data_IF_710808667061
#
_entry.id   IF_710808667061
#
_cell.length_a   1.000
_cell.length_b   1.000
_cell.length_c   1.000
_cell.angle_alpha   90.00
_cell.angle_beta   90.00
_cell.angle_gamma   90.00
#
_symmetry.space_group_name_H-M   'P 1'
#
loop_
_entity.id
_entity.type
_entity.pdbx_description
1 polymer ?
#
# COMPACT_ATOMS: atom_id res chain seq x y z
N UNK A 1 -1.54 -11.88 -18.25
CA UNK A 1 -1.39 -11.99 -17.17
C UNK A 1 0.26 -10.78 -17.21
N UNK A 2 1.05 -10.06 -17.86
CA UNK A 2 1.97 -9.76 -17.99
C UNK A 2 1.39 -7.98 -17.51
N UNK A 3 0.31 -7.52 -17.75
CA UNK A 3 0.30 -6.08 -17.30
C UNK A 3 0.43 -5.76 -16.09
N UNK A 4 0.07 -6.53 -15.38
CA UNK A 4 -0.08 -6.01 -13.40
C UNK A 4 1.39 -5.99 -13.47
N UNK A 5 1.77 -6.82 -13.45
CA UNK A 5 3.26 -7.79 -13.18
C UNK A 5 4.13 -6.25 -13.35
N UNK A 6 4.43 -5.72 -14.86
CA UNK A 6 4.65 -4.36 -15.62
C UNK A 6 4.12 -3.39 -14.76
N UNK A 7 3.07 -3.19 -14.22
CA UNK A 7 3.11 -1.53 -13.73
C UNK A 7 3.45 -1.73 -12.44
N UNK A 8 3.42 -2.51 -11.62
CA UNK A 8 4.13 -2.52 -10.28
C UNK A 8 5.44 -2.99 -10.21
N UNK A 9 5.98 -3.27 -10.94
CA UNK A 9 8.10 -3.37 -11.48
C UNK A 9 8.39 -1.87 -11.72
N UNK A 10 7.29 -1.52 -12.93
CA UNK A 10 7.90 -0.20 -13.00
C UNK A 10 7.91 1.25 -11.93
N UNK A 11 6.53 1.13 -11.37
CA UNK A 11 6.67 1.61 -9.98
C UNK A 11 7.90 1.19 -8.67
N UNK A 12 7.92 0.12 -8.47
CA UNK A 12 9.08 -0.54 -7.63
C UNK A 12 10.51 0.55 -8.06
N UNK A 13 10.58 0.08 -9.34
CA UNK A 13 12.31 1.20 -10.07
C UNK A 13 12.13 2.66 -9.59
N UNK A 14 10.55 3.36 -9.78
CA UNK A 14 10.22 4.38 -9.43
C UNK A 14 10.38 5.21 -7.51
N UNK A 15 9.66 4.43 -7.09
CA UNK A 15 10.21 4.42 -5.72
C UNK A 15 11.76 4.03 -5.29
N UNK A 16 12.22 3.37 -5.90
CA UNK A 16 13.77 3.18 -5.27
C UNK A 16 14.56 4.12 -6.08
N UNK A 17 14.15 4.54 -6.91
CA UNK A 17 14.55 6.22 -7.91
C UNK A 17 14.79 7.54 -6.64
N UNK A 18 13.53 7.25 -5.81
CA UNK A 18 13.07 8.21 -5.09
C UNK A 18 14.30 8.60 -3.89
N UNK A 19 15.01 7.76 -3.85
CA UNK A 19 16.51 7.92 -2.88
C UNK A 19 16.01 8.37 -1.28
N UNK A 20 17.26 8.48 -0.95
CA UNK A 20 17.11 8.64 0.82
C UNK A 20 17.09 10.30 1.47
N UNK A 21 15.96 10.49 0.66
CA UNK A 21 15.20 11.82 1.84
C UNK A 21 13.94 11.41 2.61
N UNK A 22 14.40 10.68 3.61
CA UNK A 22 13.73 10.60 4.87
C UNK A 22 14.03 12.11 5.60
N UNK A 23 12.24 12.35 5.85
CA UNK A 23 11.83 13.41 6.70
C UNK A 23 12.11 12.21 8.17
N UNK A 24 12.05 13.55 9.40
CA UNK A 24 11.75 12.95 10.78
C UNK A 24 11.10 12.97 11.40
N UNK A 25 9.99 13.15 10.67
CA UNK A 25 8.19 12.31 10.57
C UNK A 25 8.16 11.34 9.82
N UNK A 26 8.25 10.31 10.37
CA UNK A 26 7.81 8.68 9.99
C UNK A 26 6.76 8.82 8.63
N UNK A 27 5.35 9.31 9.09
CA UNK A 27 4.06 9.40 8.27
C UNK A 27 4.58 10.12 6.60
N UNK A 28 5.48 11.84 6.93
CA UNK A 28 5.69 12.39 5.56
C UNK A 28 6.71 11.20 4.60
N UNK A 29 7.32 10.53 5.65
CA UNK A 29 8.08 9.50 4.55
C UNK A 29 7.27 8.33 3.77
N UNK A 30 6.26 8.12 4.63
CA UNK A 30 5.36 6.96 3.89
C UNK A 30 4.73 7.56 2.96
N UNK A 31 4.39 9.02 3.12
CA UNK A 31 3.44 9.78 2.15
C UNK A 31 4.30 9.90 0.52
N UNK A 32 5.45 10.16 1.01
CA UNK A 32 6.47 10.02 -0.49
C UNK A 32 6.45 8.38 -0.81
N UNK A 33 7.20 7.42 0.12
CA UNK A 33 7.48 6.11 -0.27
C UNK A 33 7.02 4.86 0.66
N UNK A 34 5.71 4.57 0.43
CA UNK A 34 5.09 4.12 1.68
C UNK A 34 6.06 2.58 1.92
N UNK A 35 7.43 2.01 1.48
CA UNK A 35 8.02 1.06 1.61
C UNK A 35 9.59 1.41 1.33
N UNK A 36 9.47 2.95 1.92
CA UNK A 36 10.72 3.43 2.68
C UNK A 36 11.73 2.38 2.88
N UNK A 37 11.16 2.09 4.07
CA UNK A 37 12.31 1.06 5.31
C UNK A 37 12.48 0.02 4.49
N UNK A 38 11.49 -0.46 3.88
CA UNK A 38 11.30 -1.90 3.77
C UNK A 38 12.80 -2.32 2.67
N UNK A 39 12.91 -1.29 1.95
CA UNK A 39 14.02 -1.15 0.90
C UNK A 39 15.45 -0.23 1.30
N UNK A 40 15.19 0.26 2.62
CA UNK A 40 16.35 0.94 3.27
C UNK A 40 17.37 -0.31 3.43
N UNK A 41 18.70 0.06 2.79
CA UNK A 41 19.73 -0.66 3.15
C UNK A 41 20.54 -0.44 4.76
N UNK A 42 20.18 0.72 5.13
CA UNK A 42 20.76 1.30 6.46
C UNK A 42 19.91 1.96 7.30
N UNK A 43 19.55 0.98 7.96
CA UNK A 43 18.34 1.00 8.66
C UNK A 43 18.32 1.35 10.30
N UNK A 44 18.51 2.75 10.68
CA UNK A 44 19.07 3.02 11.86
C UNK A 44 17.78 3.28 13.04
N UNK A 45 17.37 2.57 13.52
CA UNK A 45 16.17 3.01 14.11
C UNK A 45 14.80 1.55 14.30
N UNK A 46 13.75 2.23 14.34
CA UNK A 46 12.49 1.32 14.55
C UNK A 46 12.42 0.61 13.20
N UNK A 47 11.86 -0.24 13.68
CA UNK A 47 11.43 -1.11 11.76
C UNK A 47 10.07 -1.77 11.83
N UNK A 48 9.73 -0.62 11.09
CA UNK A 48 7.99 -0.66 11.15
C UNK A 48 7.14 -2.05 11.10
N UNK A 49 7.51 -2.98 10.72
CA UNK A 49 6.99 -4.44 10.96
C UNK A 49 7.29 -4.96 12.24
N UNK A 50 8.19 -4.47 13.23
CA UNK A 50 8.45 -5.08 14.30
C UNK A 50 7.43 -4.60 15.76
N UNK A 51 6.72 -2.97 15.41
CA UNK A 51 5.40 -2.72 16.26
C UNK A 51 4.44 -2.51 14.95
N UNK A 52 3.57 -3.37 14.35
CA UNK A 52 2.62 -3.00 13.15
C UNK A 52 1.61 -2.20 14.25
N UNK A 53 1.46 -2.70 15.61
CA UNK A 53 0.44 -1.48 16.37
C UNK A 53 0.58 -0.15 16.93
N UNK A 54 1.50 0.43 15.86
CA UNK A 54 2.49 1.69 16.05
C UNK A 54 2.33 2.16 14.92
N UNK A 55 2.88 1.54 13.73
CA UNK A 55 3.14 1.26 12.24
C UNK A 55 2.16 1.53 11.09
N UNK A 56 1.36 0.34 10.88
CA UNK A 56 0.23 -0.08 10.64
C UNK A 56 -0.55 1.12 10.35
N UNK A 57 -1.18 1.59 11.42
CA UNK A 57 -1.92 2.94 11.52
C UNK A 57 -1.31 3.71 10.58
N UNK A 58 -0.87 4.00 10.23
CA UNK A 58 0.13 5.38 9.83
C UNK A 58 0.16 5.08 8.28
N UNK A 59 0.25 3.79 7.56
CA UNK A 59 -0.37 3.56 6.75
C UNK A 59 -1.68 4.09 5.90
N UNK A 60 -2.58 4.02 7.15
CA UNK A 60 -4.17 4.04 7.04
C UNK A 60 -4.46 4.99 6.76
N UNK A 61 -3.83 5.99 7.90
CA UNK A 61 -3.73 7.93 7.75
C UNK A 61 -3.19 8.15 6.38
N UNK A 62 -2.21 7.92 5.54
CA UNK A 62 -1.89 7.98 4.52
C UNK A 62 -2.47 7.83 3.15
N UNK A 63 -3.51 6.29 3.20
CA UNK A 63 -4.62 5.69 2.32
C UNK A 63 -5.77 7.38 2.28
N UNK A 64 -5.71 7.47 3.92
CA UNK A 64 -6.66 8.31 3.88
C UNK A 64 -6.71 10.02 3.79
N UNK A 65 -5.08 10.17 3.43
CA UNK A 65 -4.95 11.63 3.05
C UNK A 65 -4.96 11.27 0.72
N UNK A 66 -4.61 10.38 0.56
CA UNK A 66 -4.55 9.84 -0.87
C UNK A 66 -5.97 10.28 -0.85
N UNK A 67 -6.48 9.67 -0.52
CA UNK A 67 -8.48 9.24 -0.72
C UNK A 67 -8.72 10.66 -0.88
N UNK A 68 -8.85 11.83 0.08
CA UNK A 68 -9.39 12.78 0.02
C UNK A 68 -8.58 13.61 -1.09
N UNK A 69 -7.53 13.76 -1.54
CA UNK A 69 -7.00 14.09 -2.69
C UNK A 69 -7.88 13.61 -4.06
N UNK A 70 -8.31 12.57 -4.25
CA UNK A 70 -8.41 11.55 -4.83
C UNK A 70 -10.15 12.19 -5.31
N UNK A 71 -10.86 11.77 -4.46
CA UNK A 71 -12.21 11.96 -4.39
C UNK A 71 -12.99 13.08 -5.21
N UNK A 72 -12.73 14.61 -5.10
CA UNK A 72 -12.78 15.69 -6.11
C UNK A 72 -12.26 15.43 -7.46
N UNK A 73 -11.53 14.92 -7.77
CA UNK A 73 -11.00 14.39 -9.24
C UNK A 73 -11.87 13.67 -10.02
N UNK A 74 -12.56 12.29 -9.40
CA UNK A 74 -13.49 12.05 -10.27
C UNK A 74 -15.20 12.52 -10.09
N UNK A 75 -15.29 13.49 -9.35
CA UNK A 75 -16.67 14.17 -9.57
C UNK A 75 -16.39 15.60 -10.96
N UNK A 76 -15.33 15.47 -11.05
CA UNK A 76 -15.25 16.17 -12.78
C UNK A 76 -14.98 15.45 -14.04
N UNK A 77 -15.25 16.18 -15.05
CA UNK A 77 -16.03 15.42 -16.10
C UNK A 77 -15.14 14.95 -16.58
N UNK A 78 -13.31 14.54 -16.30
CA UNK A 78 -12.46 14.01 -16.55
C UNK A 78 -12.19 12.90 -15.82
N UNK A 79 -12.68 12.21 -15.04
CA UNK A 79 -12.63 11.33 -14.67
C UNK A 79 -12.30 10.32 -14.53
N UNK A 80 -10.64 10.25 -14.73
CA UNK A 80 -9.16 9.75 -14.42
C UNK A 80 -8.59 10.27 -13.62
N UNK A 81 -8.12 10.00 -12.28
CA UNK A 81 -7.17 9.98 -11.04
C UNK A 81 -5.52 10.19 -11.85
N UNK A 82 -4.89 10.37 -11.14
CA UNK A 82 -3.29 9.85 -11.32
C UNK A 82 -3.11 8.82 -11.13
N UNK A 83 -2.24 8.54 -12.10
CA UNK A 83 -1.78 6.68 -11.69
C UNK A 83 -0.80 6.53 -10.50
N UNK A 84 -0.16 7.16 -10.51
CA UNK A 84 1.03 7.36 -9.00
C UNK A 84 0.13 6.76 -7.71
N UNK A 85 -0.85 8.00 -7.40
CA UNK A 85 -1.15 8.12 -5.98
C UNK A 85 -2.47 6.97 -6.29
N UNK A 86 -3.34 6.25 -7.06
CA UNK A 86 -3.56 4.75 -6.70
C UNK A 86 -2.49 3.39 -6.61
N UNK A 87 -1.44 3.98 -7.53
CA UNK A 87 -0.25 2.96 -6.85
C UNK A 87 0.10 3.06 -5.39
N UNK A 88 0.57 4.17 -5.44
CA UNK A 88 0.70 4.53 -3.78
C UNK A 88 0.23 3.86 -2.56
N UNK A 89 -1.24 4.12 -3.54
CA UNK A 89 -2.74 3.48 -2.21
C UNK A 89 -2.39 2.18 -2.28
N UNK A 90 -2.21 1.22 -3.32
CA UNK A 90 -2.29 -0.21 -3.40
C UNK A 90 -0.43 -0.39 -2.87
N UNK A 91 0.13 -0.02 -2.88
CA UNK A 91 1.84 -0.39 -2.06
C UNK A 91 1.58 -0.11 -0.30
N UNK A 92 0.45 0.71 -0.39
CA UNK A 92 0.36 1.17 1.19
C UNK A 92 -0.52 0.07 1.88
N UNK A 93 -1.38 -1.10 0.89
CA UNK A 93 -2.16 -1.90 1.30
C UNK A 93 -1.43 -2.96 1.67
N UNK A 94 -0.24 -3.14 0.70
CA UNK A 94 0.29 -4.20 0.46
C UNK A 94 1.47 -3.87 1.51
N UNK A 95 2.40 -3.22 1.75
CA UNK A 95 2.88 -2.53 3.39
C UNK A 95 2.50 -2.83 4.42
N UNK A 96 0.72 -2.84 4.74
CA UNK A 96 0.12 -2.89 5.26
C UNK A 96 0.00 -4.82 5.87
N UNK A 97 -0.04 -5.16 4.55
CA UNK A 97 -0.19 -6.66 4.62
C UNK A 97 0.86 -7.49 5.62
N UNK A 98 2.20 -6.78 4.68
CA UNK A 98 3.37 -7.64 5.47
C UNK A 98 3.80 -7.13 6.74
N UNK A 99 3.53 -5.37 6.84
CA UNK A 99 3.96 -5.16 8.04
C UNK A 99 2.97 -5.95 9.44
N UNK A 100 1.51 -6.59 9.13
CA UNK A 100 0.73 -7.01 9.87
C UNK A 100 1.29 -8.72 10.28
N UNK A 101 1.88 -9.42 9.07
CA UNK A 101 2.45 -10.09 9.64
C UNK A 101 4.13 -10.34 9.96
N UNK A 102 4.53 -8.65 10.10
CA UNK A 102 5.50 -8.85 11.47
C UNK A 102 6.73 -8.98 10.30
N UNK A 103 6.62 -8.65 9.03
CA UNK A 103 7.91 -8.35 7.90
C UNK A 103 7.88 -7.91 7.12
N UNK A 104 9.01 -7.19 6.38
CA UNK A 104 9.04 -6.08 5.56
C UNK A 104 8.45 -6.74 3.74
N UNK A 105 8.35 -5.46 2.71
CA UNK A 105 7.70 -5.84 1.68
C UNK A 105 9.61 -5.88 1.33
N UNK A 106 10.19 -6.54 0.60
CA UNK A 106 11.43 -7.46 -0.19
C UNK A 106 11.04 -7.17 -1.36
N UNK A 107 10.35 -6.82 -2.51
CA UNK A 107 9.88 -6.53 -3.35
C UNK A 107 8.05 -6.54 -3.93
N UNK A 108 8.02 -5.71 -5.16
CA UNK A 108 6.77 -5.52 -5.75
C UNK A 108 6.44 -6.79 -6.61
N UNK A 109 7.29 -7.83 -6.52
CA UNK A 109 6.93 -8.59 -7.75
C UNK A 109 5.05 -9.09 -7.25
N UNK A 110 4.40 -8.89 -8.46
CA UNK A 110 2.52 -9.02 -8.30
C UNK A 110 2.66 -10.71 -8.30
N UNK A 111 3.56 -11.47 -8.69
CA UNK A 111 3.49 -12.87 -8.76
C UNK A 111 3.53 -13.57 -7.54
N UNK A 112 4.65 -12.98 -7.04
CA UNK A 112 5.17 -13.51 -5.46
C UNK A 112 4.13 -13.14 -4.07
N UNK A 113 3.71 -11.69 -4.57
CA UNK A 113 3.22 -11.28 -4.02
C UNK A 113 1.44 -12.18 -3.70
N UNK A 114 0.91 -12.25 -4.52
CA UNK A 114 -0.05 -12.75 -5.22
C UNK A 114 -0.71 -14.09 -4.56
N UNK A 115 0.80 -14.65 -4.56
CA UNK A 115 0.92 -16.09 -3.86
C UNK A 115 0.81 -16.30 -2.47
N UNK A 116 1.32 -14.90 -1.63
CA UNK A 116 1.36 -14.93 -0.44
C UNK A 116 0.60 -15.27 0.73
N UNK A 117 -0.22 -16.09 1.86
CA UNK A 117 -0.76 -16.06 2.60
C UNK A 117 -0.36 -14.98 3.75
N UNK A 118 -1.49 -13.86 4.23
CA UNK A 118 -0.71 -13.42 5.26
C UNK A 118 -2.09 -13.38 5.97
N UNK A 119 -1.87 -13.58 7.26
CA UNK A 119 -2.78 -13.55 8.74
C UNK A 119 -3.86 -12.75 8.65
N UNK A 120 -3.69 -11.43 8.36
CA UNK A 120 -4.70 -10.78 8.50
C UNK A 120 -5.42 -9.74 7.11
N UNK A 121 -5.48 -11.28 5.80
CA UNK A 121 -5.81 -10.33 4.39
C UNK A 121 -7.47 -10.55 4.26
N UNK A 122 -7.87 -9.09 3.71
CA UNK A 122 -8.94 -8.78 3.10
C UNK A 122 -9.77 -10.17 1.69
N UNK A 123 -11.07 -9.97 2.07
CA UNK A 123 -11.72 -11.10 1.13
C UNK A 123 -11.13 -11.26 -0.68
N UNK A 124 -10.74 -11.99 -0.63
CA UNK A 124 -10.41 -12.03 -2.57
C UNK A 124 -9.65 -10.86 -2.85
N UNK A 125 -8.41 -10.41 -1.79
CA UNK A 125 -7.65 -9.41 -1.84
C UNK A 125 -6.93 -9.12 -3.24
N UNK A 126 -6.25 -10.88 -3.43
CA UNK A 126 -5.43 -10.60 -4.78
C UNK A 126 -5.88 -10.17 -6.01
N UNK A 127 -7.44 -10.95 -6.23
CA UNK A 127 -8.07 -10.82 -7.69
C UNK A 127 -8.35 -9.40 -7.51
N UNK A 128 -8.87 -8.30 -6.55
CA UNK A 128 -9.41 -7.01 -6.63
C UNK A 128 -8.25 -6.36 -6.75
N UNK A 129 -6.75 -6.27 -6.15
CA UNK A 129 -5.67 -5.97 -6.65
C UNK A 129 -5.27 -6.13 -7.85
N UNK A 130 -5.09 -7.41 -8.07
CA UNK A 130 -5.41 -7.52 -9.94
C UNK A 130 -5.78 -6.97 -10.62
N UNK A 131 -7.21 -6.88 -10.59
CA UNK A 131 -8.36 -6.03 -11.21
C UNK A 131 -8.02 -4.60 -11.08
N UNK A 132 -7.59 -3.99 -9.85
CA UNK A 132 -7.18 -2.57 -9.75
C UNK A 132 -5.90 -2.23 -10.90
N UNK A 133 -5.25 -3.27 -10.80
CA UNK A 133 -3.57 -2.81 -11.40
C UNK A 133 -3.57 -2.71 -13.09
N UNK A 134 -5.27 -3.44 -13.43
CA UNK A 134 -4.97 -3.41 -14.94
C UNK A 134 -5.84 -1.96 -15.40
N UNK A 135 -6.74 -1.10 -14.57
CA UNK A 135 -6.85 -0.17 -14.90
C UNK A 135 -7.00 1.24 -13.52
N UNK A 136 -5.95 1.58 -12.95
CA UNK A 136 -6.10 1.81 -11.81
C UNK A 136 -6.87 3.46 -11.79
N UNK A 137 -6.39 3.99 -12.70
CA UNK A 137 -6.85 5.46 -12.90
C UNK A 137 -8.45 5.64 -12.80
N UNK A 138 -9.62 4.60 -12.80
CA UNK A 138 -10.71 4.44 -13.46
C UNK A 138 -11.42 4.53 -11.50
N UNK A 139 -12.52 5.36 -11.50
CA UNK A 139 -13.23 5.10 -10.69
C UNK A 139 -14.07 4.51 -9.51
N UNK A 140 -14.60 3.24 -10.24
CA UNK A 140 -14.78 2.18 -9.59
C UNK A 140 -13.49 1.20 -8.65
N UNK A 141 -12.31 1.12 -9.54
CA UNK A 141 -10.77 0.84 -9.16
C UNK A 141 -10.50 1.33 -7.78
N UNK A 142 -10.81 2.58 -7.87
CA UNK A 142 -10.80 2.99 -6.63
C UNK A 142 -11.56 3.21 -5.33
N UNK A 143 -12.96 2.97 -5.70
CA UNK A 143 -13.52 2.21 -4.78
C UNK A 143 -13.46 1.09 -4.57
N UNK A 144 -12.90 0.07 -5.40
CA UNK A 144 -12.65 -1.31 -5.01
C UNK A 144 -11.12 -1.13 -3.77
N UNK A 145 -10.52 -0.10 -4.04
CA UNK A 145 -9.62 0.02 -3.16
C UNK A 145 -9.77 0.53 -1.98
N UNK A 146 -10.39 1.34 -1.79
CA UNK A 146 -11.47 1.77 -0.38
C UNK A 146 -11.78 0.69 0.23
N UNK A 147 -12.90 0.18 -0.10
CA UNK A 147 -13.52 -1.44 0.08
C UNK A 147 -12.03 -2.13 0.68
N UNK A 148 -11.12 -2.22 -0.07
CA UNK A 148 -10.09 -3.42 0.37
C UNK A 148 -9.46 -2.77 1.83
N UNK A 149 -9.51 -1.02 1.66
CA UNK A 149 -8.38 -0.71 3.14
C UNK A 149 -9.60 -0.99 4.29
N UNK A 150 -11.24 -0.73 3.55
CA UNK A 150 -12.10 -0.82 5.30
C UNK A 150 -11.74 -2.60 5.68
N UNK A 151 -12.08 -3.40 4.96
CA UNK A 151 -11.92 -4.34 5.25
C UNK A 151 -10.16 -4.89 6.11
N UNK A 152 -9.25 -4.31 5.44
CA UNK A 152 -7.76 -4.53 6.16
C UNK A 152 -8.01 -4.12 7.42
N UNK A 153 -8.43 -2.71 7.60
CA UNK A 153 -8.65 -2.03 8.96
C UNK A 153 -8.92 -2.93 9.85
N UNK A 154 -10.29 -3.59 9.41
CA UNK A 154 -10.71 -4.32 10.62
C UNK A 154 -10.32 -5.82 10.64
N UNK A 155 -9.56 -6.29 9.79
CA UNK A 155 -8.81 -7.52 9.93
C UNK A 155 -7.50 -7.31 10.78
N UNK A 156 -6.84 -6.17 10.76
CA UNK A 156 -5.47 -5.53 11.47
C UNK A 156 -6.09 -5.55 12.81
N UNK A 157 -7.01 -4.47 13.01
CA UNK A 157 -7.11 -4.42 14.49
C UNK A 157 -7.77 -5.57 15.40
N UNK A 158 -8.42 -6.83 14.61
CA UNK A 158 -8.94 -7.66 15.24
C UNK A 158 -7.63 -8.64 15.25
N UNK A 159 -6.61 -8.46 14.36
CA UNK A 159 -5.34 -9.44 14.82
C UNK A 159 -4.82 -9.07 15.82
N UNK A 160 -4.77 -7.89 15.70
CA UNK A 160 -3.68 -7.00 16.32
C UNK A 160 -3.86 -7.44 18.26
N UNK A 161 -5.40 -6.97 18.43
CA UNK A 161 -5.89 -7.81 19.67
C UNK A 161 -5.88 -8.60 20.30
N UNK A 162 -5.75 -9.85 19.45
CA UNK A 162 -5.70 -11.59 19.56
C UNK A 162 -4.56 -12.19 19.54
N UNK A 163 -3.14 -11.15 19.56
CA UNK A 163 -1.74 -11.48 19.04
C UNK A 163 -1.25 -10.59 19.93
N UNK A 164 -1.45 -9.86 20.83
CA UNK A 164 -1.04 -8.73 22.03
C UNK A 164 -0.87 -9.52 23.76
#
# INVERSE_FOLDING_TARGET
>A
MTQAKEVLASYEQYLRSLGQKSSSDMKKTLQTNPVYFDFCTELQGDLPWEDSGKYVPLLFEVWDDIKASLLPVFQTRKSRCDQNEMLKGIVCLLASLHWTAGEPVKSLDWQELREKSYPAKPINWAERVEFILLKPTQYHCFIQLDELFTEMKKHFYKYHAMNR
#
